data_IF_282975894224
#
_entry.id   IF_282975894224
#
_cell.length_a   1.000
_cell.length_b   1.000
_cell.length_c   1.000
_cell.angle_alpha   90.00
_cell.angle_beta   90.00
_cell.angle_gamma   90.00
#
_symmetry.space_group_name_H-M   'P 1'
#
loop_
_entity.id
_entity.type
_entity.pdbx_description
1 polymer ?
#
# COMPACT_ATOMS: atom_id res chain seq x y z
N UNK A 1 1.62 1.77 -27.53
CA UNK A 1 2.19 0.19 -26.64
C UNK A 1 1.03 -0.23 -25.62
N UNK A 2 0.46 -1.24 -25.51
CA UNK A 2 -0.48 -1.43 -24.41
C UNK A 2 0.51 -1.96 -23.22
N UNK A 3 0.83 -1.57 -22.33
CA UNK A 3 1.34 -2.01 -21.14
C UNK A 3 1.15 -3.42 -20.28
N UNK A 4 1.64 -4.73 -20.80
CA UNK A 4 1.26 -5.93 -19.85
C UNK A 4 2.35 -6.51 -19.12
N UNK A 5 2.03 -6.69 -18.18
CA UNK A 5 2.59 -8.13 -17.28
C UNK A 5 2.78 -8.91 -17.87
N UNK A 6 3.94 -9.64 -17.51
CA UNK A 6 4.83 -11.07 -18.27
C UNK A 6 3.62 -12.22 -17.54
N UNK A 7 3.24 -13.08 -18.38
CA UNK A 7 2.66 -14.43 -17.76
C UNK A 7 3.21 -15.07 -16.84
N UNK A 8 2.77 -16.16 -15.63
CA UNK A 8 3.59 -16.68 -14.81
C UNK A 8 3.44 -18.20 -15.06
N UNK A 9 4.57 -18.25 -16.13
CA UNK A 9 4.56 -19.49 -17.00
C UNK A 9 5.51 -21.08 -15.53
N UNK A 10 6.36 -19.90 -15.09
CA UNK A 10 7.05 -20.65 -14.43
C UNK A 10 7.79 -19.94 -13.25
N UNK A 11 7.69 -20.85 -12.13
CA UNK A 11 7.84 -20.28 -10.98
C UNK A 11 9.49 -20.47 -10.59
N UNK A 12 10.57 -20.44 -11.33
CA UNK A 12 11.91 -19.52 -11.10
C UNK A 12 12.20 -18.30 -11.61
N UNK A 13 11.34 -18.34 -12.81
CA UNK A 13 11.01 -17.09 -13.40
C UNK A 13 11.00 -16.17 -12.42
N UNK A 14 9.48 -16.34 -12.23
CA UNK A 14 8.85 -15.38 -11.68
C UNK A 14 10.06 -15.11 -10.20
N UNK A 15 10.39 -16.02 -9.47
CA UNK A 15 11.21 -15.96 -7.72
C UNK A 15 12.43 -15.21 -8.88
N UNK A 16 13.02 -16.20 -9.40
CA UNK A 16 14.36 -15.67 -9.73
C UNK A 16 14.97 -14.73 -10.61
N UNK A 17 13.85 -14.34 -11.88
CA UNK A 17 13.93 -14.05 -13.29
C UNK A 17 14.12 -12.40 -12.63
N UNK A 18 13.83 -11.24 -13.95
CA UNK A 18 14.32 -10.30 -14.17
C UNK A 18 12.41 -9.62 -14.80
N UNK A 19 11.95 -10.04 -14.68
CA UNK A 19 10.57 -9.83 -15.59
C UNK A 19 9.24 -9.71 -14.28
N UNK A 20 8.25 -8.56 -14.16
CA UNK A 20 7.13 -8.39 -13.26
C UNK A 20 5.95 -9.13 -14.03
N UNK A 21 6.08 -10.44 -13.15
CA UNK A 21 4.80 -10.61 -12.86
C UNK A 21 3.69 -11.32 -11.81
N UNK A 22 2.93 -10.47 -11.60
CA UNK A 22 2.30 -10.20 -10.53
C UNK A 22 1.40 -11.22 -10.35
N UNK A 23 1.03 -11.85 -9.30
CA UNK A 23 -0.12 -12.81 -9.15
C UNK A 23 -1.19 -11.79 -7.97
N UNK A 24 -2.12 -11.94 -8.93
CA UNK A 24 -3.44 -11.37 -8.27
C UNK A 24 -4.03 -12.48 -7.72
N UNK A 25 -5.38 -12.30 -6.97
CA UNK A 25 -5.67 -13.59 -6.33
C UNK A 25 -6.85 -13.52 -6.59
N UNK A 26 -7.94 -14.85 -6.54
CA UNK A 26 -8.81 -14.90 -7.26
C UNK A 26 -10.20 -13.79 -7.15
N UNK A 27 -9.81 -12.57 -6.88
CA UNK A 27 -10.45 -12.10 -6.70
C UNK A 27 -10.28 -10.48 -7.30
N UNK A 28 -8.58 -10.82 -8.53
CA UNK A 28 -7.82 -10.27 -9.04
C UNK A 28 -7.68 -8.72 -8.76
N UNK A 29 -6.79 -9.08 -6.99
CA UNK A 29 -6.39 -7.97 -6.51
C UNK A 29 -4.92 -8.71 -5.65
N UNK A 30 -4.49 -7.32 -5.19
CA UNK A 30 -2.92 -7.81 -4.73
C UNK A 30 -3.03 -6.96 -3.64
N UNK A 31 -2.21 -7.32 -2.65
CA UNK A 31 -2.22 -6.79 -1.37
C UNK A 31 -0.83 -5.77 -1.53
N UNK A 32 -0.81 -4.21 -1.02
CA UNK A 32 0.17 -3.40 -0.62
C UNK A 32 0.53 -2.88 0.49
N UNK A 33 1.65 -2.71 0.95
CA UNK A 33 1.96 -2.12 2.13
C UNK A 33 2.82 -0.49 1.50
N UNK A 34 2.75 -0.15 2.06
CA UNK A 34 2.79 1.30 1.80
C UNK A 34 3.35 1.72 3.07
N UNK A 35 4.88 2.40 2.81
CA UNK A 35 6.06 3.42 3.66
C UNK A 35 6.18 4.69 2.85
N UNK A 36 7.03 5.04 4.32
CA UNK A 36 7.11 6.67 4.33
C UNK A 36 8.61 6.64 3.51
N UNK A 37 8.94 7.41 2.71
CA UNK A 37 10.23 6.94 2.16
C UNK A 37 11.23 7.39 2.57
N UNK A 38 11.30 8.60 3.32
CA UNK A 38 12.09 9.45 3.87
C UNK A 38 12.02 8.69 5.54
N UNK A 39 11.56 8.08 5.96
CA UNK A 39 11.32 7.21 7.35
C UNK A 39 11.51 5.85 7.53
N UNK A 40 10.80 4.85 6.51
CA UNK A 40 10.83 3.77 6.49
C UNK A 40 9.39 3.12 7.35
N UNK A 41 8.72 4.31 8.21
CA UNK A 41 7.15 3.88 8.64
C UNK A 41 6.46 3.65 7.82
N UNK A 42 5.58 2.46 8.52
CA UNK A 42 4.51 1.78 7.90
C UNK A 42 3.25 2.84 7.42
N UNK A 43 2.84 3.52 6.86
CA UNK A 43 2.14 4.04 6.43
C UNK A 43 0.29 3.63 6.22
N UNK A 44 0.29 2.68 5.27
CA UNK A 44 -0.90 2.22 5.12
C UNK A 44 -1.07 0.69 4.92
N UNK A 45 -2.17 -0.20 4.37
CA UNK A 45 -2.24 -1.04 3.45
C UNK A 45 -3.28 -1.29 2.48
N UNK A 46 -3.48 -1.29 1.23
CA UNK A 46 -4.29 -1.18 0.51
C UNK A 46 -4.39 -2.78 -0.35
N UNK A 47 -5.31 -2.29 -1.50
CA UNK A 47 -4.73 -3.24 -2.67
C UNK A 47 -5.04 -2.65 -4.17
N UNK A 48 -4.38 -3.09 -4.70
CA UNK A 48 -4.57 -3.34 -6.44
C UNK A 48 -5.20 -3.80 -7.10
N UNK A 49 -6.00 -3.51 -7.78
CA UNK A 49 -6.35 -4.51 -9.50
C UNK A 49 -5.54 -3.90 -10.40
N UNK A 50 -5.25 -4.78 -11.22
CA UNK A 50 -4.26 -4.98 -13.04
C UNK A 50 -4.32 -3.12 -12.94
N UNK A 51 -5.78 -2.81 -13.03
CA UNK A 51 -5.52 -1.21 -13.18
C UNK A 51 -4.93 -0.31 -12.38
N UNK A 52 -5.15 -0.58 -11.11
CA UNK A 52 -4.54 0.29 -10.63
C UNK A 52 -2.93 0.28 -10.37
N UNK A 53 -2.62 -0.86 -10.39
CA UNK A 53 -0.93 -1.40 -10.57
C UNK A 53 -0.49 -0.81 -11.49
N UNK A 54 -1.20 -0.72 -12.53
CA UNK A 54 -0.35 -0.11 -14.21
C UNK A 54 -0.71 1.34 -13.91
N UNK A 55 -1.51 1.82 -13.73
CA UNK A 55 -1.45 3.34 -13.75
C UNK A 55 -0.65 3.80 -12.34
N UNK A 56 -0.27 3.26 -11.41
CA UNK A 56 0.72 3.49 -10.41
C UNK A 56 1.92 3.72 -11.02
N UNK A 57 1.99 2.81 -11.77
CA UNK A 57 3.39 2.58 -12.45
C UNK A 57 3.81 3.60 -13.47
N UNK A 58 2.57 4.08 -14.03
CA UNK A 58 2.84 4.77 -15.33
C UNK A 58 2.83 6.28 -15.14
N UNK A 59 1.88 6.79 -13.86
CA UNK A 59 1.89 8.15 -12.87
C UNK A 59 2.52 8.59 -12.44
N UNK A 60 3.71 7.38 -11.54
CA UNK A 60 4.22 7.70 -10.10
C UNK A 60 3.12 8.36 -9.03
N UNK A 61 2.13 7.95 -8.91
CA UNK A 61 1.09 8.56 -8.11
C UNK A 61 0.64 7.29 -8.09
N UNK A 62 -0.08 6.81 -6.54
CA UNK A 62 -0.83 5.57 -5.99
C UNK A 62 -1.83 5.70 -6.39
N UNK A 63 -2.50 4.38 -6.46
CA UNK A 63 -3.47 4.38 -7.48
C UNK A 63 -4.44 3.07 -6.43
N UNK A 64 -5.06 2.53 -5.72
CA UNK A 64 -5.70 1.55 -4.97
C UNK A 64 -6.93 0.93 -5.41
N UNK A 65 -7.05 0.08 -5.54
CA UNK A 65 -8.55 -0.36 -5.26
C UNK A 65 -9.43 -0.69 -3.93
N UNK A 66 -10.62 -0.19 -4.39
CA UNK A 66 -11.44 0.05 -3.31
C UNK A 66 -12.37 -1.41 -3.01
N UNK A 67 -12.35 -2.17 -1.96
CA UNK A 67 -13.33 -3.53 -1.96
C UNK A 67 -14.44 -2.91 -1.63
N UNK A 68 -14.72 -2.06 -0.93
CA UNK A 68 -16.05 -1.87 -0.25
C UNK A 68 -16.72 -1.13 -1.50
N UNK A 69 -15.79 -0.04 -1.89
CA UNK A 69 -17.00 0.66 -2.90
C UNK A 69 -16.89 0.22 -4.62
N UNK A 70 -15.92 -1.08 -4.61
CA UNK A 70 -15.70 -1.87 -6.02
C UNK A 70 -15.17 -0.77 -7.23
N UNK A 71 -14.36 0.09 -6.74
CA UNK A 71 -13.94 1.23 -7.48
C UNK A 71 -12.55 1.10 -7.84
N UNK A 72 -11.74 2.26 -8.36
CA UNK A 72 -10.34 2.48 -8.66
C UNK A 72 -10.36 3.58 -7.79
N UNK A 73 -9.80 3.66 -6.92
CA UNK A 73 -9.41 5.58 -6.90
C UNK A 73 -7.93 5.97 -6.53
N UNK A 74 -7.33 7.20 -7.00
CA UNK A 74 -6.15 8.12 -6.55
C UNK A 74 -5.97 8.25 -5.16
N UNK A 75 -5.13 7.55 -4.64
CA UNK A 75 -5.12 8.28 -3.29
C UNK A 75 -4.49 9.87 -3.09
N UNK A 76 -5.31 10.16 -2.53
CA UNK A 76 -5.29 11.81 -2.39
C UNK A 76 -6.42 12.61 -3.26
N UNK A 77 -7.45 11.92 -4.12
CA UNK A 77 -8.16 12.39 -5.20
C UNK A 77 -9.43 13.21 -5.00
N UNK A 78 -9.79 12.84 -3.64
CA UNK A 78 -10.55 14.47 -2.96
C UNK A 78 -10.05 14.53 -1.88
N UNK A 79 -9.02 14.18 -0.54
CA UNK A 79 -7.98 14.45 0.03
C UNK A 79 -6.87 15.37 0.39
N UNK A 80 -6.66 15.56 -1.25
CA UNK A 80 -5.56 16.29 -1.53
C UNK A 80 -3.86 15.35 -1.26
N UNK A 81 -3.99 14.15 0.24
CA UNK A 81 -2.86 13.76 0.44
C UNK A 81 -2.50 12.87 -0.80
N UNK A 82 -2.22 13.41 -1.81
CA UNK A 82 -1.56 12.38 -2.91
C UNK A 82 -0.44 11.39 -2.12
N UNK A 83 0.06 10.21 -2.61
CA UNK A 83 1.33 9.50 -2.58
C UNK A 83 2.12 9.47 -3.86
N UNK A 84 3.31 10.17 -3.62
CA UNK A 84 4.16 10.06 -4.90
C UNK A 84 5.21 8.97 -4.91
N UNK A 85 5.36 8.17 -5.47
CA UNK A 85 5.87 6.74 -5.84
C UNK A 85 7.22 7.36 -6.16
N UNK A 86 8.25 6.57 -4.83
CA UNK A 86 9.40 6.69 -5.30
C UNK A 86 10.49 5.48 -5.36
N UNK A 87 9.82 4.43 -5.03
CA UNK A 87 10.08 2.85 -4.99
C UNK A 87 9.11 1.71 -5.31
N UNK A 88 9.13 0.94 -6.04
CA UNK A 88 8.03 -0.15 -5.96
C UNK A 88 8.78 -1.48 -5.96
N UNK A 89 8.36 -2.24 -4.78
CA UNK A 89 9.30 -3.37 -4.83
C UNK A 89 8.10 -4.59 -5.05
N UNK A 90 8.53 -5.60 -5.09
CA UNK A 90 7.44 -6.82 -5.13
C UNK A 90 8.15 -8.05 -4.44
N UNK A 91 7.42 -8.82 -4.19
CA UNK A 91 8.13 -9.89 -3.05
C UNK A 91 9.06 -10.91 -3.95
N UNK A 92 9.28 -12.38 -3.46
CA UNK A 92 9.36 -13.15 -4.43
C UNK A 92 8.71 -14.12 -5.43
N UNK A 93 7.33 -14.28 -4.44
CA UNK A 93 6.93 -14.85 -5.67
C UNK A 93 5.97 -13.73 -6.23
N UNK A 94 6.35 -12.43 -6.31
CA UNK A 94 5.46 -11.45 -6.60
C UNK A 94 3.65 -11.32 -6.36
N UNK A 95 3.13 -11.84 -5.00
CA UNK A 95 1.95 -11.47 -4.62
C UNK A 95 1.62 -10.44 -3.85
N UNK A 96 3.05 -9.69 -3.58
CA UNK A 96 2.91 -8.46 -2.59
C UNK A 96 3.70 -7.45 -3.24
N UNK A 97 2.90 -5.89 -2.90
CA UNK A 97 3.72 -5.12 -3.45
C UNK A 97 4.18 -3.87 -2.33
N UNK A 98 5.14 -3.72 -2.27
CA UNK A 98 5.94 -2.50 -1.61
C UNK A 98 6.28 -1.25 -2.22
N UNK A 99 5.04 -0.24 -1.77
CA UNK A 99 5.50 0.90 -2.45
C UNK A 99 6.32 2.34 -1.10
N UNK A 100 6.87 3.06 -1.45
CA UNK A 100 8.21 3.62 -0.86
C UNK A 100 7.44 5.26 -1.79
N UNK A 101 6.99 5.59 -0.47
CA UNK A 101 6.27 7.25 -1.19
C UNK A 101 6.54 8.37 -0.34
N UNK A 102 6.66 9.51 -0.77
CA UNK A 102 6.49 10.78 -1.06
C UNK A 102 5.28 11.45 -0.64
N UNK A 103 4.71 11.59 0.85
CA UNK A 103 3.52 12.62 0.82
C UNK A 103 3.98 13.65 1.83
N UNK A 104 4.67 14.25 1.44
CA UNK A 104 4.85 14.94 2.08
C UNK A 104 4.66 15.78 3.79
N UNK A 105 3.63 16.33 4.10
CA UNK A 105 2.99 16.58 5.11
C UNK A 105 2.23 16.20 5.53
N UNK A 106 1.67 15.18 4.41
CA UNK A 106 0.38 14.85 4.61
C UNK A 106 -0.23 13.85 5.35
N UNK A 107 -1.31 13.36 5.59
CA UNK A 107 -1.69 11.91 6.16
C UNK A 107 -2.21 10.66 5.57
N UNK A 108 -2.04 10.03 5.62
CA UNK A 108 -2.25 8.63 4.79
C UNK A 108 -3.67 8.16 5.59
N UNK A 109 -3.92 8.55 6.87
CA UNK A 109 -5.35 7.49 7.53
C UNK A 109 -6.11 9.28 7.68
N UNK A 110 -7.28 8.47 7.44
CA UNK A 110 -8.26 9.36 6.95
C UNK A 110 -9.16 10.52 8.39
N UNK A 111 -8.35 9.65 9.33
CA UNK A 111 -9.19 10.89 10.90
C UNK A 111 -8.06 11.59 10.51
N UNK A 112 -6.46 11.87 9.96
CA UNK A 112 -5.47 12.80 9.82
C UNK A 112 -4.31 12.47 10.64
N UNK A 113 -4.17 11.29 11.11
CA UNK A 113 -3.03 10.49 11.34
C UNK A 113 -2.22 10.04 9.97
N UNK A 114 -0.74 10.89 9.99
CA UNK A 114 -0.19 10.54 9.41
C UNK A 114 0.13 8.84 8.98
N UNK A 115 -0.13 7.29 9.59
CA UNK A 115 0.06 6.46 9.52
C UNK A 115 -1.21 6.00 9.44
N UNK A 116 -1.73 5.32 9.35
CA UNK A 116 -3.50 4.23 9.98
C UNK A 116 -3.29 3.43 10.84
N UNK A 117 -1.65 3.04 11.12
CA UNK A 117 -1.54 2.04 12.31
C UNK A 117 -1.15 2.93 13.32
N UNK A 118 -1.80 4.11 13.70
CA UNK A 118 -1.55 4.33 14.61
C UNK A 118 -1.66 3.89 16.02
N UNK A 119 -2.25 3.33 16.32
CA UNK A 119 -3.34 2.30 17.31
C UNK A 119 -2.17 0.90 17.42
N UNK A 120 -1.59 0.95 18.94
CA UNK A 120 -1.10 -0.42 18.94
C UNK A 120 -1.81 -1.43 20.44
N UNK A 121 -1.92 -2.85 20.11
CA UNK A 121 -2.44 -3.74 20.88
C UNK A 121 -1.66 -4.17 22.05
N UNK A 122 -2.22 -3.75 22.73
CA UNK A 122 -1.09 -4.09 24.21
C UNK A 122 -1.06 -5.69 24.45
N UNK A 123 0.40 -5.87 24.54
CA UNK A 123 0.88 -7.60 24.49
C UNK A 123 0.73 -7.65 26.10
N UNK A 124 0.64 -9.15 26.30
CA UNK A 124 0.17 -9.59 27.32
C UNK A 124 -0.90 -10.41 27.70
N UNK A 125 -1.52 -10.18 28.42
CA UNK A 125 -2.97 -10.75 28.97
C UNK A 125 -4.30 -9.75 28.28
N UNK A 126 -4.50 -10.81 27.42
CA UNK A 126 -5.89 -9.98 26.71
C UNK A 126 -7.22 -9.80 27.59
N UNK A 127 -7.61 -8.91 27.80
CA UNK A 127 -8.73 -8.75 28.82
C UNK A 127 -9.44 -8.67 27.36
N UNK A 128 -11.12 -8.63 27.92
CA UNK A 128 -12.22 -8.04 27.05
C UNK A 128 -12.48 -6.52 27.43
N UNK A 129 -12.63 -5.72 26.34
CA UNK A 129 -12.70 -4.55 26.23
C UNK A 129 -11.16 -3.82 26.78
N UNK A 130 -10.06 -4.34 26.89
CA UNK A 130 -8.66 -3.79 26.13
C UNK A 130 -8.65 -2.15 25.23
N UNK A 131 -8.12 -1.38 25.99
CA UNK A 131 -8.09 -0.50 24.92
C UNK A 131 -6.76 -0.25 23.99
N UNK A 132 -7.15 0.20 23.15
CA UNK A 132 -5.80 0.03 22.38
C UNK A 132 -4.92 1.63 22.55
N UNK A 133 -3.76 1.13 22.32
CA UNK A 133 -2.62 2.60 22.84
C UNK A 133 -2.60 3.58 21.19
N UNK A 134 -2.50 4.54 21.89
CA UNK A 134 -2.02 5.51 20.88
C UNK A 134 -0.52 5.34 20.75
N UNK A 135 0.50 5.30 19.35
CA UNK A 135 1.78 4.81 19.34
C UNK A 135 2.22 6.28 19.09
N UNK A 136 3.40 6.33 19.84
CA UNK A 136 4.39 7.51 19.45
C UNK A 136 5.03 7.57 18.37
N UNK A 137 5.58 6.88 17.54
CA UNK A 137 5.76 7.16 15.76
C UNK A 137 4.81 7.99 15.25
N UNK A 138 3.43 7.40 15.28
CA UNK A 138 1.82 7.75 14.67
C UNK A 138 1.44 9.14 15.71
N UNK A 139 1.75 10.07 16.06
CA UNK A 139 0.87 10.59 16.56
C UNK A 139 0.06 11.83 15.20
N UNK A 140 -1.04 12.25 15.69
CA UNK A 140 -1.98 12.84 14.92
C UNK A 140 -1.45 13.86 14.30
N UNK A 141 -1.10 14.17 13.07
CA UNK A 141 -0.24 15.23 12.00
C UNK A 141 -0.67 16.47 12.53
N UNK A 142 0.42 17.45 13.43
CA UNK A 142 -0.43 18.38 13.55
C UNK A 142 -0.07 19.34 12.41
N UNK A 143 -1.36 20.42 12.03
CA UNK A 143 -1.69 20.81 10.93
C UNK A 143 -2.16 22.36 11.21
#
# INVERSE_FOLDING_TARGET
MQFMFKKRDNIKEVEEGKYLSPKFDENGLIPVITTDFQTGNLLMHGYMNYEALKKTIETKEVHYWSRSRKKLWRKGQISGFVQIVKEIRIDDDQDSVWLSVDIGNGASCHVGYRSCFYRSIPLGKIKNEEELEIGRASCRERV
#
